data_IF_041999757449
#
_entry.id   IF_041999757449
#
_cell.length_a   1.000
_cell.length_b   1.000
_cell.length_c   1.000
_cell.angle_alpha   90.00
_cell.angle_beta   90.00
_cell.angle_gamma   90.00
#
_symmetry.space_group_name_H-M   'P 1'
#
loop_
_entity.id
_entity.type
_entity.pdbx_description
1 polymer ?
#
# COMPACT_ATOMS: atom_id res chain seq x y z
N UNK A 1 32.84 5.37 -47.57
CA UNK A 1 32.35 6.41 -47.48
C UNK A 1 30.94 6.15 -47.59
N UNK A 2 29.93 6.74 -46.29
CA UNK A 2 29.90 7.57 -45.38
C UNK A 2 29.98 7.42 -44.23
N UNK A 3 30.87 8.44 -43.79
CA UNK A 3 30.80 8.51 -42.30
C UNK A 3 29.43 9.43 -41.34
N UNK A 4 28.59 8.83 -41.09
CA UNK A 4 27.73 10.13 -40.16
C UNK A 4 27.95 9.97 -38.39
N UNK A 5 28.78 10.51 -38.04
CA UNK A 5 29.15 9.92 -36.81
C UNK A 5 27.60 10.24 -36.06
N UNK A 6 27.26 9.29 -34.81
CA UNK A 6 25.99 9.02 -34.15
C UNK A 6 26.84 8.62 -32.36
N UNK A 7 26.00 9.25 -31.25
CA UNK A 7 25.94 9.09 -29.82
C UNK A 7 27.09 10.24 -29.68
N UNK A 8 26.61 11.10 -28.93
CA UNK A 8 25.88 11.42 -28.02
C UNK A 8 26.40 11.73 -26.95
N UNK A 9 27.49 13.08 -26.65
CA UNK A 9 27.88 13.82 -25.50
C UNK A 9 26.85 14.45 -24.82
N UNK A 10 26.23 14.62 -23.65
CA UNK A 10 25.83 15.42 -23.32
C UNK A 10 25.41 14.61 -21.17
N UNK A 11 26.11 15.08 -20.70
CA UNK A 11 26.71 14.95 -19.01
C UNK A 11 25.56 15.49 -18.77
N UNK A 12 24.10 15.04 -17.61
CA UNK A 12 23.96 16.13 -17.23
C UNK A 12 24.00 15.11 -15.84
N UNK A 13 24.72 16.25 -14.72
CA UNK A 13 24.52 16.35 -12.95
C UNK A 13 22.99 15.84 -12.18
N UNK A 14 24.01 15.52 -11.15
CA UNK A 14 23.33 15.16 -9.83
C UNK A 14 22.15 15.86 -9.06
N UNK A 15 21.44 15.21 -8.72
CA UNK A 15 20.94 15.56 -7.44
C UNK A 15 20.52 14.55 -6.33
N UNK A 16 20.92 14.73 -5.08
CA UNK A 16 20.83 14.68 -3.98
C UNK A 16 19.51 14.58 -3.35
N UNK A 17 18.54 13.41 -3.54
CA UNK A 17 16.99 13.37 -2.69
C UNK A 17 17.12 12.97 -1.52
N UNK A 18 17.71 13.92 -0.94
CA UNK A 18 17.39 13.95 0.95
C UNK A 18 15.39 13.95 0.61
N UNK A 19 15.00 12.80 1.04
CA UNK A 19 13.68 12.38 2.00
C UNK A 19 13.83 11.81 2.59
N UNK A 20 13.72 12.75 4.07
CA UNK A 20 13.31 12.11 5.16
C UNK A 20 11.48 11.83 5.59
N UNK A 21 11.76 10.46 5.28
CA UNK A 21 10.08 9.64 5.54
C UNK A 21 10.06 9.60 7.07
N UNK A 22 9.80 10.64 7.55
CA UNK A 22 9.30 10.83 9.01
C UNK A 22 8.60 9.41 9.43
N UNK A 23 9.75 8.74 10.30
CA UNK A 23 8.96 7.36 10.56
C UNK A 23 8.26 8.05 12.08
N UNK A 24 7.03 8.25 11.93
CA UNK A 24 6.27 8.90 12.75
C UNK A 24 6.00 7.91 13.95
N UNK A 25 6.53 7.86 15.19
CA UNK A 25 6.17 7.00 16.15
C UNK A 25 5.04 7.17 16.79
N UNK A 26 3.73 6.28 16.80
CA UNK A 26 2.93 7.25 17.37
C UNK A 26 2.84 7.29 19.17
N UNK A 27 3.50 8.11 19.63
CA UNK A 27 3.20 8.20 20.64
C UNK A 27 2.27 7.84 21.57
N UNK A 28 2.17 7.25 22.94
CA UNK A 28 1.49 6.66 23.69
C UNK A 28 0.18 7.51 24.22
N UNK A 29 -1.12 7.29 24.40
CA UNK A 29 -1.74 7.34 25.50
C UNK A 29 -2.51 6.03 25.91
N UNK A 30 -2.81 5.83 27.01
CA UNK A 30 -3.88 4.33 27.45
C UNK A 30 -5.36 4.68 27.23
N UNK A 31 -5.28 3.36 26.63
CA UNK A 31 -7.31 2.97 26.19
C UNK A 31 -8.04 2.78 25.52
N UNK A 32 -7.84 1.69 25.23
CA UNK A 32 -8.09 0.19 24.68
C UNK A 32 -7.49 -0.09 23.61
N UNK A 33 -7.53 -1.46 23.37
CA UNK A 33 -6.32 -2.39 22.70
C UNK A 33 -6.83 -2.25 21.28
N UNK A 34 -6.45 -1.29 20.47
CA UNK A 34 -6.92 -0.81 18.89
C UNK A 34 -5.88 -1.55 17.96
N UNK A 35 -6.51 -2.93 17.77
CA UNK A 35 -5.08 -3.55 17.11
C UNK A 35 -5.32 -3.04 15.22
N UNK A 36 -4.05 -2.02 15.55
CA UNK A 36 -3.59 -1.50 14.01
C UNK A 36 -2.87 -3.01 13.52
N UNK A 37 -3.79 -3.15 12.39
CA UNK A 37 -3.56 -4.33 11.44
C UNK A 37 -3.18 -3.72 10.29
N UNK A 38 -1.75 -4.20 9.62
CA UNK A 38 -1.32 -3.59 8.35
C UNK A 38 -1.97 -4.26 7.05
N UNK A 39 -1.80 -3.74 6.22
CA UNK A 39 -2.27 -3.85 4.78
C UNK A 39 -1.58 -5.55 4.25
N UNK A 40 -1.96 -7.10 4.32
CA UNK A 40 -1.83 -8.02 3.67
C UNK A 40 -0.87 -8.04 2.72
N UNK A 41 -1.19 -6.92 1.91
CA UNK A 41 -0.38 -6.94 0.08
C UNK A 41 0.73 -5.96 0.35
N UNK A 42 0.63 -4.67 0.84
CA UNK A 42 1.59 -3.79 0.92
C UNK A 42 2.92 -3.83 2.07
N UNK A 43 1.79 -4.19 3.22
CA UNK A 43 2.41 -4.05 4.51
C UNK A 43 3.09 -2.58 4.61
N UNK A 44 2.55 -1.82 4.09
CA UNK A 44 3.33 -0.20 4.74
C UNK A 44 2.03 0.57 4.66
N UNK A 45 0.71 0.00 5.26
CA UNK A 45 -0.26 0.89 5.24
C UNK A 45 -1.36 0.22 6.03
N UNK A 46 -2.10 1.07 6.89
CA UNK A 46 -3.05 0.19 7.60
C UNK A 46 -4.51 -0.39 6.95
N UNK A 47 -4.47 -1.59 7.67
CA UNK A 47 -5.70 -2.76 6.96
C UNK A 47 -6.69 -1.64 6.81
N UNK A 48 -7.72 -0.78 6.50
CA UNK A 48 -8.93 0.03 6.39
C UNK A 48 -10.26 -0.72 5.54
N UNK A 49 -10.39 -1.49 4.46
CA UNK A 49 -10.75 -2.33 4.17
C UNK A 49 -10.98 -4.04 4.50
N UNK A 50 -12.01 -4.69 3.83
CA UNK A 50 -12.52 -5.98 4.24
C UNK A 50 -13.29 -6.04 3.57
N UNK A 51 -13.35 -7.89 3.28
CA UNK A 51 -14.79 -7.84 2.52
C UNK A 51 -16.16 -8.43 3.36
N UNK A 52 -17.09 -7.99 2.54
CA UNK A 52 -18.16 -7.76 3.15
C UNK A 52 -18.90 -8.82 4.00
N UNK A 53 -18.41 -10.15 3.40
CA UNK A 53 -18.76 -11.55 4.22
C UNK A 53 -18.49 -11.65 5.25
N UNK A 54 -17.06 -12.07 5.76
CA UNK A 54 -16.53 -12.17 7.02
C UNK A 54 -15.61 -10.80 7.44
N UNK A 55 -15.62 -9.60 7.15
CA UNK A 55 -15.15 -8.14 7.53
C UNK A 55 -13.94 -8.40 7.74
N UNK A 56 -13.13 -8.86 7.48
CA UNK A 56 -11.74 -9.33 8.17
C UNK A 56 -10.94 -7.90 7.04
N UNK A 57 -10.41 -7.14 8.43
CA UNK A 57 -9.72 -6.00 8.10
C UNK A 57 -8.18 -6.49 7.59
N UNK A 58 -8.38 -6.73 6.12
CA UNK A 58 -6.94 -7.11 5.36
C UNK A 58 -6.06 -5.89 4.01
N UNK A 59 -7.02 -5.44 3.96
CA UNK A 59 -6.24 -4.19 2.56
C UNK A 59 -6.26 -3.01 3.13
N UNK A 60 -5.75 -2.35 2.61
CA UNK A 60 -5.46 -0.97 2.96
C UNK A 60 -6.74 -0.18 1.88
N UNK A 61 -6.62 1.17 1.93
CA UNK A 61 -7.51 1.86 0.39
C UNK A 61 -6.97 1.41 -1.01
N UNK A 62 -5.47 1.70 -0.94
CA UNK A 62 -4.37 1.74 -2.50
C UNK A 62 -5.21 0.16 -2.80
N UNK A 63 -4.69 -1.20 -1.99
CA UNK A 63 -4.84 -2.31 -2.56
C UNK A 63 -6.34 -2.97 -2.80
N UNK A 64 -6.99 -1.89 -1.67
CA UNK A 64 -8.49 -2.50 -2.48
C UNK A 64 -9.04 -2.15 -3.67
N UNK A 65 -8.80 -0.79 -3.64
CA UNK A 65 -9.26 -0.56 -5.16
C UNK A 65 -8.70 -0.67 -6.31
N UNK A 66 -7.57 -1.36 -6.25
CA UNK A 66 -6.54 -1.86 -7.21
C UNK A 66 -6.98 -3.56 -6.90
N UNK A 67 -7.73 -4.09 -6.15
CA UNK A 67 -8.77 -5.38 -6.59
C UNK A 67 -9.92 -5.01 -7.05
N UNK A 68 -10.65 -4.38 -6.71
CA UNK A 68 -11.78 -3.64 -6.99
C UNK A 68 -12.85 -4.63 -6.54
N UNK A 69 -12.97 -5.34 -6.78
CA UNK A 69 -14.04 -6.98 -7.11
C UNK A 69 -13.10 -8.42 -7.17
N UNK A 70 -14.13 -8.81 -6.47
CA UNK A 70 -13.70 -10.47 -6.44
C UNK A 70 -11.91 -10.83 -5.78
N UNK A 71 -12.10 -11.94 -5.29
CA UNK A 71 -11.00 -12.33 -4.61
C UNK A 71 -10.86 -13.31 -3.09
N UNK A 72 -9.96 -13.69 -2.44
CA UNK A 72 -10.54 -14.38 -1.29
C UNK A 72 -9.88 -13.75 -0.26
N UNK A 73 -10.27 -14.04 1.05
CA UNK A 73 -9.66 -13.02 1.98
C UNK A 73 -8.88 -13.61 2.36
N UNK A 74 -7.64 -12.58 2.99
CA UNK A 74 -6.34 -13.21 3.18
C UNK A 74 -5.90 -14.08 4.67
N UNK A 75 -7.66 -13.55 5.48
CA UNK A 75 -7.66 -13.98 6.75
C UNK A 75 -8.23 -15.54 7.21
N UNK A 76 -9.63 -15.80 6.38
CA UNK A 76 -10.08 -16.82 6.29
C UNK A 76 -10.00 -17.74 5.18
N UNK A 77 -9.84 -17.00 3.85
CA UNK A 77 -9.78 -17.88 3.15
C UNK A 77 -11.40 -17.74 2.15
N UNK A 78 -12.13 -16.67 2.97
CA UNK A 78 -13.54 -16.67 1.92
C UNK A 78 -13.40 -15.97 0.85
N UNK A 79 -14.14 -16.71 -0.04
CA UNK A 79 -14.73 -15.81 -1.57
C UNK A 79 -15.09 -14.53 -1.43
N UNK A 80 -14.75 -13.82 -1.35
CA UNK A 80 -15.69 -12.06 -1.52
C UNK A 80 -15.87 -11.99 -3.13
N UNK A 81 -17.06 -10.88 -3.29
CA UNK A 81 -17.02 -10.58 -4.38
C UNK A 81 -17.32 -8.73 -4.06
N UNK A 82 -17.38 -8.23 -3.15
CA UNK A 82 -17.29 -6.56 -2.60
C UNK A 82 -16.66 -6.43 -1.51
N UNK A 83 -15.59 -5.23 -1.21
CA UNK A 83 -15.28 -4.91 -0.37
C UNK A 83 -16.14 -3.64 0.36
N UNK A 84 -15.57 -3.80 1.84
CA UNK A 84 -16.68 -2.44 2.62
C UNK A 84 -15.29 -2.09 3.30
N UNK A 85 -15.46 -0.68 3.58
CA UNK A 85 -14.63 -0.07 4.31
C UNK A 85 -15.06 -0.35 5.38
N UNK A 86 -14.06 -0.69 6.63
CA UNK A 86 -14.24 -0.87 7.85
C UNK A 86 -13.97 -0.07 8.75
N UNK A 87 -15.30 1.04 9.13
CA UNK A 87 -14.56 2.14 10.30
C UNK A 87 -15.15 1.76 11.26
N UNK A 88 -14.29 2.20 12.27
CA UNK A 88 -14.77 1.52 13.92
C UNK A 88 -15.85 2.65 14.16
#
# INVERSE_FOLDING_TARGET
>A
MPSCDRDEEEEVDSEDGNTQGNLQEPSTEAGESIVTINCFVCHSSLATYGPLGCLHRTLCKRCAMKQATGGKCKKCGELFFQLKKLEY
#
